data_IF_455696170768
#
_entry.id   IF_455696170768
#
_cell.length_a   1.000
_cell.length_b   1.000
_cell.length_c   1.000
_cell.angle_alpha   90.00
_cell.angle_beta   90.00
_cell.angle_gamma   90.00
#
_symmetry.space_group_name_H-M   'P 1'
#
loop_
_entity.id
_entity.type
_entity.pdbx_description
1 polymer ?
#
# COMPACT_ATOMS: atom_id res chain seq x y z
N UNK A 1 -4.68 8.16 13.61
CA UNK A 1 -3.79 8.05 13.00
C UNK A 1 -3.45 8.19 11.10
N UNK A 2 -2.88 9.02 10.74
CA UNK A 2 -3.33 8.95 9.49
C UNK A 2 -1.49 8.82 8.42
N UNK A 3 -2.01 7.78 7.92
CA UNK A 3 -0.64 7.20 7.41
C UNK A 3 -0.91 7.33 5.16
N UNK A 4 0.54 8.07 5.22
CA UNK A 4 0.07 8.07 3.64
C UNK A 4 1.07 7.32 2.70
N UNK A 5 0.54 7.24 1.72
CA UNK A 5 1.79 5.78 0.53
C UNK A 5 2.11 6.56 -0.54
N UNK A 6 3.04 7.39 -0.87
CA UNK A 6 3.07 8.25 -1.99
C UNK A 6 3.89 6.52 -3.11
N UNK A 7 3.02 6.55 -4.18
CA UNK A 7 3.73 5.86 -5.08
C UNK A 7 4.72 6.25 -6.33
N UNK A 8 5.17 5.42 -6.91
CA UNK A 8 6.08 5.19 -8.10
C UNK A 8 5.60 4.22 -8.83
N UNK A 9 5.18 4.62 -10.20
CA UNK A 9 4.86 3.76 -10.79
C UNK A 9 5.44 3.10 -12.31
N UNK A 10 5.50 2.11 -12.07
CA UNK A 10 6.82 1.52 -12.81
C UNK A 10 6.04 0.15 -14.20
N UNK A 11 6.44 0.01 -15.35
CA UNK A 11 5.71 -1.17 -15.97
C UNK A 11 6.26 -2.26 -15.19
N UNK A 12 6.38 -3.09 -14.51
CA UNK A 12 7.08 -3.85 -14.17
C UNK A 12 6.78 -4.10 -12.80
N UNK A 13 6.18 -2.84 -11.61
CA UNK A 13 5.39 -2.88 -10.36
C UNK A 13 5.58 -1.52 -10.18
N UNK A 14 4.67 -1.29 -8.37
CA UNK A 14 4.70 -0.12 -8.30
C UNK A 14 5.93 -0.24 -6.61
N UNK A 15 6.31 0.92 -6.84
CA UNK A 15 7.40 1.42 -5.56
C UNK A 15 6.52 2.32 -4.89
N UNK A 16 6.50 2.66 -3.23
CA UNK A 16 6.32 3.64 -2.48
C UNK A 16 7.05 3.62 -1.42
N UNK A 17 6.85 4.70 -0.71
CA UNK A 17 7.19 5.06 0.55
C UNK A 17 6.17 5.54 1.60
N UNK A 18 5.99 5.08 2.38
CA UNK A 18 4.98 4.90 3.54
C UNK A 18 5.09 6.00 4.21
N UNK A 19 4.48 6.92 4.79
CA UNK A 19 4.73 7.96 5.83
C UNK A 19 3.63 8.37 6.62
N UNK A 20 4.27 8.77 8.23
CA UNK A 20 3.69 9.07 9.14
C UNK A 20 4.06 10.53 9.68
N UNK A 21 2.67 11.89 9.02
CA UNK A 21 3.04 13.10 9.90
C UNK A 21 4.76 13.81 8.96
N UNK A 22 4.77 13.08 7.38
CA UNK A 22 5.80 12.89 6.97
C UNK A 22 7.06 12.62 7.00
N UNK A 23 7.14 11.74 7.99
CA UNK A 23 8.63 10.62 8.69
C UNK A 23 8.38 9.71 7.65
N UNK A 24 9.59 8.95 6.68
CA UNK A 24 9.38 8.01 6.31
C UNK A 24 9.23 6.73 7.19
N UNK A 25 8.37 6.13 7.50
CA UNK A 25 8.13 4.79 8.68
C UNK A 25 8.84 3.79 7.63
N UNK A 26 8.44 3.13 6.15
CA UNK A 26 9.27 2.51 5.60
C UNK A 26 9.00 2.70 3.48
N UNK A 27 9.50 1.57 3.27
CA UNK A 27 9.38 1.26 1.41
C UNK A 27 8.50 0.12 1.35
N UNK A 28 7.72 0.29 0.56
CA UNK A 28 6.66 -1.13 -0.01
C UNK A 28 6.69 -1.01 -1.61
N UNK A 29 6.17 -1.92 -1.72
CA UNK A 29 6.07 -2.55 -3.29
C UNK A 29 4.55 -3.04 -3.42
N UNK A 30 4.37 -2.99 -4.73
CA UNK A 30 3.09 -3.77 -4.87
C UNK A 30 3.40 -4.21 -6.66
N UNK A 31 1.82 -4.77 -6.45
CA UNK A 31 2.12 -4.65 -8.50
C UNK A 31 2.14 -3.73 -8.89
N UNK A 32 1.96 -3.85 -10.83
CA UNK A 32 2.19 -2.52 -11.70
C UNK A 32 0.39 -2.62 -11.35
N UNK A 33 0.31 -1.21 -11.84
CA UNK A 33 -1.04 -0.63 -12.46
C UNK A 33 -1.27 -0.90 -13.23
N UNK A 34 -2.71 -2.17 -13.49
CA UNK A 34 -3.27 -3.03 -14.40
C UNK A 34 -4.65 -2.37 -14.40
N UNK A 35 -5.32 -1.38 -13.75
CA UNK A 35 -6.54 -1.22 -14.24
C UNK A 35 -7.32 -1.72 -14.83
N UNK A 36 -6.82 -2.22 -16.00
CA UNK A 36 -7.95 -3.21 -16.69
C UNK A 36 -7.37 -4.24 -16.93
N UNK A 37 -6.40 -4.80 -15.67
CA UNK A 37 -6.73 -6.59 -14.87
C UNK A 37 -6.77 -6.06 -13.48
N UNK A 38 -7.77 -5.74 -12.67
CA UNK A 38 -8.24 -5.61 -11.44
C UNK A 38 -7.67 -7.29 -10.40
N UNK A 39 -7.67 -8.10 -11.06
CA UNK A 39 -6.97 -9.07 -10.00
C UNK A 39 -5.76 -9.24 -10.29
N UNK A 40 -5.03 -8.43 -11.40
CA UNK A 40 -3.28 -8.61 -10.44
C UNK A 40 -2.97 -6.62 -10.81
N UNK A 41 -3.48 -6.12 -10.23
CA UNK A 41 -3.50 -4.56 -10.13
C UNK A 41 -3.07 -4.36 -9.00
N UNK A 42 -2.30 -3.18 -8.76
CA UNK A 42 -2.17 -2.75 -7.32
C UNK A 42 -3.91 -1.79 -6.92
N UNK A 43 -3.85 -1.64 -5.79
CA UNK A 43 -5.44 -1.28 -5.86
C UNK A 43 -5.16 0.30 -5.97
N UNK A 44 -6.30 1.21 -6.49
CA UNK A 44 -6.56 2.26 -6.45
C UNK A 44 -6.09 3.39 -5.87
N UNK A 45 -6.08 4.62 -6.27
CA UNK A 45 -5.39 5.81 -4.81
C UNK A 45 -6.76 5.74 -4.46
N UNK A 46 -6.88 6.59 -3.40
CA UNK A 46 -7.92 6.68 -2.24
C UNK A 46 -7.89 6.55 -1.15
N UNK A 47 -8.51 7.31 -0.11
CA UNK A 47 -8.48 6.75 1.30
C UNK A 47 -9.07 5.76 1.69
N UNK A 48 -8.57 4.89 2.48
CA UNK A 48 -8.68 3.49 3.10
C UNK A 48 -9.05 3.45 4.81
N UNK A 49 -9.72 2.59 5.14
CA UNK A 49 -9.65 2.48 6.61
C UNK A 49 -8.88 1.41 7.07
N UNK A 50 -7.84 1.37 8.25
CA UNK A 50 -7.36 0.23 8.86
C UNK A 50 -7.92 -0.67 9.56
N UNK A 51 -7.70 -1.82 10.17
CA UNK A 51 -8.27 -2.73 10.82
C UNK A 51 -7.29 -3.91 10.68
N UNK A 52 -6.62 -3.89 12.14
CA UNK A 52 -6.63 -5.40 12.10
C UNK A 52 -6.65 -7.00 11.98
N UNK A 53 -6.82 -7.79 11.58
CA UNK A 53 -7.15 -8.66 11.54
C UNK A 53 -6.18 -10.12 12.31
N UNK A 54 -6.74 -10.57 13.61
CA UNK A 54 -6.25 -11.50 14.75
C UNK A 54 -6.10 -12.58 13.57
N UNK A 55 -4.78 -13.00 13.22
CA UNK A 55 -4.73 -14.45 12.59
C UNK A 55 -3.43 -15.06 13.64
N UNK A 56 -3.88 -17.14 13.57
CA UNK A 56 -3.50 -17.59 14.89
C UNK A 56 -1.74 -17.47 15.04
N UNK A 57 -1.03 -17.04 13.99
CA UNK A 57 0.88 -16.49 14.25
C UNK A 57 1.10 -15.35 13.97
N UNK A 58 0.16 -14.52 12.57
CA UNK A 58 0.52 -13.59 12.12
C UNK A 58 -1.01 -12.81 12.24
N UNK A 59 -0.61 -11.15 12.72
CA UNK A 59 -1.92 -10.48 12.50
C UNK A 59 -1.77 -10.19 11.22
N UNK A 60 -2.64 -9.47 10.52
CA UNK A 60 -2.72 -8.93 9.15
C UNK A 60 -3.41 -7.38 9.31
N UNK A 61 -3.16 -6.22 8.35
CA UNK A 61 -4.17 -5.22 8.09
C UNK A 61 -4.73 -5.14 7.38
N UNK A 62 -5.83 -5.21 7.34
CA UNK A 62 -6.90 -5.36 6.12
C UNK A 62 -7.31 -3.85 5.70
N UNK A 63 -8.11 -3.85 4.82
CA UNK A 63 -8.58 -2.07 4.18
C UNK A 63 -9.73 -2.39 4.04
N UNK A 64 -10.45 -0.93 3.99
CA UNK A 64 -12.20 -0.63 3.82
C UNK A 64 -11.81 0.07 3.09
N UNK A 65 -12.27 0.92 1.60
CA UNK A 65 -12.40 2.05 0.87
C UNK A 65 -13.28 2.92 2.16
N UNK A 66 -13.05 4.29 1.76
CA UNK A 66 -13.75 5.29 2.67
C UNK A 66 -14.05 6.62 1.54
N UNK A 67 -14.82 5.70 0.29
CA UNK A 67 -15.71 6.94 -0.45
C UNK A 67 -16.29 8.17 0.31
N UNK A 68 -15.93 9.16 0.17
CA UNK A 68 -16.53 10.39 0.85
C UNK A 68 -16.51 10.67 2.37
N UNK A 69 -15.44 10.27 2.78
CA UNK A 69 -14.68 9.62 4.05
C UNK A 69 -16.08 8.36 5.53
N UNK A 70 -16.72 7.75 4.20
CA UNK A 70 -17.47 7.43 4.85
C UNK A 70 -16.75 5.55 4.39
N UNK A 71 -16.63 4.54 5.90
CA UNK A 71 -16.14 3.19 5.16
C UNK A 71 -17.37 2.78 4.76
N UNK A 72 -16.46 2.07 3.94
CA UNK A 72 -17.23 0.76 3.04
C UNK A 72 -17.79 -0.02 4.32
N UNK A 73 -18.72 -0.85 4.16
CA UNK A 73 -18.90 -2.08 4.71
C UNK A 73 -18.52 -3.76 4.80
N UNK A 74 -17.76 -3.73 3.47
CA UNK A 74 -16.94 -4.63 3.29
C UNK A 74 -15.10 -4.54 2.99
N UNK A 75 -14.60 -5.06 3.68
CA UNK A 75 -12.96 -5.14 2.86
C UNK A 75 -12.92 -5.82 2.01
N UNK A 76 -11.50 -4.99 1.22
CA UNK A 76 -10.99 -5.44 -0.03
C UNK A 76 -10.38 -6.33 -0.30
N UNK A 77 -9.95 -6.96 -1.09
CA UNK A 77 -9.25 -8.29 -0.94
C UNK A 77 -7.46 -8.36 -0.58
N UNK A 78 -7.04 -6.78 -1.07
CA UNK A 78 -5.82 -6.42 -0.72
C UNK A 78 -5.41 -6.34 0.88
N UNK A 79 -4.28 -6.62 1.14
CA UNK A 79 -4.13 -6.00 2.77
C UNK A 79 -2.44 -5.68 2.41
N UNK A 80 -2.32 -5.05 3.39
CA UNK A 80 -0.71 -5.00 4.23
C UNK A 80 -0.17 -6.14 4.75
N UNK A 81 0.79 -7.00 4.17
CA UNK A 81 1.37 -8.08 4.69
C UNK A 81 2.34 -8.40 3.90
N UNK A 82 3.43 -8.94 4.86
CA UNK A 82 4.79 -9.33 4.22
C UNK A 82 4.47 -10.75 2.90
N UNK A 83 3.19 -10.59 2.61
CA UNK A 83 3.37 -11.58 1.58
C UNK A 83 2.98 -11.38 0.45
N UNK A 84 4.14 -11.71 -0.81
CA UNK A 84 4.56 -10.70 -1.87
C UNK A 84 3.53 -11.62 -2.94
N UNK A 85 2.97 -12.62 -2.84
CA UNK A 85 2.45 -13.31 -3.98
C UNK A 85 1.22 -12.90 -4.38
N UNK A 86 0.41 -12.00 -3.36
CA UNK A 86 -0.76 -11.62 -3.92
C UNK A 86 -1.06 -10.38 -4.02
N UNK A 87 -1.84 -9.47 -4.54
CA UNK A 87 -1.80 -7.81 -5.00
C UNK A 87 -1.64 -7.08 -3.63
N UNK A 88 -0.85 -7.42 -2.61
CA UNK A 88 -0.45 -7.05 -1.24
C UNK A 88 0.35 -6.14 -1.24
N UNK A 89 0.00 -5.05 -0.21
CA UNK A 89 1.25 -3.56 0.04
C UNK A 89 1.95 -4.53 0.78
N UNK A 90 3.17 -4.79 0.17
CA UNK A 90 4.65 -5.12 1.62
C UNK A 90 5.42 -4.38 1.67
N UNK A 91 5.86 -4.48 3.06
CA UNK A 91 6.80 -3.15 3.46
C UNK A 91 7.92 -3.88 3.26
N UNK A 92 8.58 -3.15 3.05
CA UNK A 92 10.36 -3.72 2.51
C UNK A 92 11.26 -2.55 3.26
N UNK A 93 12.11 -3.59 3.67
CA UNK A 93 14.02 -2.46 3.93
C UNK A 93 14.75 -2.10 2.76
N UNK A 94 14.78 -2.68 1.99
CA UNK A 94 15.07 -2.25 0.50
C UNK A 94 14.01 -2.37 -0.89
N UNK A 95 14.53 -1.63 -1.49
CA UNK A 95 13.20 -1.77 -3.10
C UNK A 95 14.68 -2.15 -4.19
N UNK A 96 14.68 -3.33 -4.32
CA UNK A 96 16.21 -4.01 -5.57
C UNK A 96 14.88 -4.01 -7.20
N UNK A 97 14.13 -3.28 -7.09
CA UNK A 97 13.47 -3.22 -8.49
C UNK A 97 12.42 -2.65 -8.84
N UNK A 98 11.70 -2.66 -9.91
CA UNK A 98 10.21 -2.40 -10.32
C UNK A 98 9.36 -3.49 -9.50
N UNK A 99 9.00 -2.71 -8.64
CA UNK A 99 7.52 -3.61 -7.87
C UNK A 99 8.81 -4.64 -6.72
N UNK A 100 9.81 -4.59 -6.89
CA UNK A 100 10.65 -5.81 -5.81
C UNK A 100 11.55 -5.12 -5.01
N UNK A 101 11.36 -5.95 -4.14
CA UNK A 101 12.47 -5.29 -2.95
C UNK A 101 12.51 -6.71 -1.82
N UNK A 102 13.09 -6.24 -0.66
CA UNK A 102 12.90 -7.17 0.13
C UNK A 102 12.12 -7.17 1.62
N UNK A 103 11.67 -8.13 1.84
CA UNK A 103 10.72 -8.07 2.67
C UNK A 103 11.43 -7.75 4.35
N UNK A 104 10.46 -6.88 5.40
CA UNK A 104 11.18 -6.01 6.08
C UNK A 104 10.37 -6.63 7.69
N UNK A 105 10.28 -7.71 8.21
CA UNK A 105 9.85 -7.91 9.11
C UNK A 105 9.82 -7.09 10.05
N UNK A 106 11.02 -6.42 10.42
CA UNK A 106 11.11 -5.54 11.20
C UNK A 106 9.79 -4.22 11.19
N UNK A 107 10.22 -3.47 9.90
CA UNK A 107 9.11 -2.21 9.15
C UNK A 107 7.63 -3.40 9.33
N UNK A 108 7.88 -4.31 9.11
CA UNK A 108 6.02 -5.18 9.50
C UNK A 108 5.72 -5.22 10.64
N UNK A 109 6.59 -5.52 11.64
CA UNK A 109 6.33 -4.87 13.25
C UNK A 109 6.08 -4.14 13.78
N UNK A 110 7.02 -2.93 13.42
CA UNK A 110 6.62 -1.37 13.66
C UNK A 110 5.58 -1.22 13.16
N UNK A 111 4.92 -1.48 11.66
CA UNK A 111 3.80 -1.09 11.57
C UNK A 111 2.77 -1.50 12.71
N UNK A 112 2.82 -2.68 12.64
CA UNK A 112 1.55 -3.32 13.48
C UNK A 112 1.30 -3.19 14.99
N UNK A 113 2.91 -2.65 15.21
CA UNK A 113 2.78 -2.21 16.27
C UNK A 113 1.84 -0.48 16.63
N UNK A 114 1.96 0.02 15.54
CA UNK A 114 1.73 2.10 15.43
C UNK A 114 0.29 1.46 15.60
N UNK A 115 -0.39 0.84 14.37
CA UNK A 115 -1.70 1.11 13.86
C UNK A 115 -2.22 -0.12 15.48
N UNK A 116 -2.03 -0.90 15.56
CA UNK A 116 -3.02 -1.52 17.10
C UNK A 116 -2.62 -0.83 18.60
N UNK A 117 -1.66 0.19 18.24
CA UNK A 117 -1.76 1.45 19.20
C UNK A 117 -2.80 1.99 19.09
N UNK A 118 -2.54 2.70 17.85
CA UNK A 118 -3.70 3.61 17.74
C UNK A 118 -5.36 3.11 17.99
N UNK A 119 -5.61 1.81 17.09
CA UNK A 119 -6.84 1.61 17.30
C UNK A 119 -7.20 0.71 18.89
N UNK A 120 -6.21 0.94 19.78
CA UNK A 120 -6.28 0.14 21.22
C UNK A 120 -6.96 1.60 22.12
N UNK A 121 -6.22 3.05 21.42
CA UNK A 121 -6.22 4.14 21.97
C UNK A 121 -8.12 5.02 21.43
N UNK A 122 -8.82 4.19 20.47
CA UNK A 122 -10.02 4.49 19.85
C UNK A 122 -9.55 5.28 18.54
N UNK A 123 -8.42 5.50 18.43
CA UNK A 123 -8.11 6.35 17.04
C UNK A 123 -8.24 5.56 16.04
N UNK A 124 -8.96 6.71 15.11
CA UNK A 124 -8.89 5.29 13.51
C UNK A 124 -7.65 5.74 13.15
N UNK A 125 -7.40 4.36 12.36
CA UNK A 125 -6.28 4.26 11.36
C UNK A 125 -6.75 4.53 10.20
N UNK A 126 -6.53 5.53 9.05
CA UNK A 126 -6.49 5.67 7.76
C UNK A 126 -5.21 5.82 7.07
N UNK A 127 -4.87 5.36 5.64
CA UNK A 127 -4.23 5.19 4.74
C UNK A 127 -4.40 5.90 3.27
N UNK A 128 -4.05 6.75 3.03
CA UNK A 128 -4.16 7.72 1.52
C UNK A 128 -3.21 7.16 0.61
N UNK A 129 -3.52 6.67 -0.14
CA UNK A 129 -2.73 6.27 -1.09
C UNK A 129 -2.89 6.91 -2.60
N UNK A 130 -1.43 7.85 -3.02
CA UNK A 130 -1.41 8.81 -3.62
C UNK A 130 -0.33 8.63 -4.42
N UNK A 131 -0.15 9.48 -5.87
CA UNK A 131 0.92 9.66 -6.67
C UNK A 131 1.51 11.06 -6.72
N UNK A 132 2.49 11.35 -7.16
CA UNK A 132 3.04 12.90 -7.59
C UNK A 132 2.69 12.83 -8.85
N UNK A 133 1.92 14.42 -9.76
CA UNK A 133 1.76 14.36 -11.47
C UNK A 133 2.87 14.08 -11.82
N UNK A 134 4.12 14.03 -11.19
CA UNK A 134 5.22 13.77 -11.99
C UNK A 134 5.74 11.84 -12.48
N UNK A 135 4.77 11.43 -11.59
CA UNK A 135 4.87 9.82 -11.45
C UNK A 135 3.85 9.19 -12.51
N UNK A 136 2.92 9.83 -12.39
CA UNK A 136 1.85 9.63 -13.61
C UNK A 136 2.28 10.13 -14.85
N UNK A 137 2.69 10.70 -15.40
CA UNK A 137 3.60 11.07 -16.21
C UNK A 137 4.66 9.90 -16.82
N UNK A 138 5.07 9.89 -15.94
CA UNK A 138 6.33 8.44 -16.06
C UNK A 138 5.33 7.44 -16.57
N UNK A 139 3.87 7.24 -15.86
CA UNK A 139 3.37 5.91 -16.33
C UNK A 139 3.15 6.03 -17.60
N UNK A 140 2.66 7.05 -18.38
CA UNK A 140 1.74 7.44 -19.80
C UNK A 140 3.41 7.32 -20.82
N UNK A 141 4.24 7.77 -20.04
CA UNK A 141 5.56 7.81 -21.19
C UNK A 141 6.17 5.94 -21.26
N UNK A 142 5.68 5.36 -20.60
CA UNK A 142 6.42 4.11 -20.46
C UNK A 142 5.26 3.32 -21.35
N UNK A 143 4.12 3.98 -21.32
CA UNK A 143 3.01 3.02 -22.17
C UNK A 143 2.95 3.71 -23.66
N UNK A 144 3.78 5.37 -23.62
CA UNK A 144 3.82 5.48 -25.27
C UNK A 144 5.45 4.53 -25.81
N UNK A 145 5.97 4.45 -25.20
CA UNK A 145 6.81 3.56 -25.54
C UNK A 145 6.83 2.57 -26.01
N UNK A 146 5.82 1.89 -25.28
CA UNK A 146 5.32 0.32 -25.78
C UNK A 146 4.25 0.31 -26.91
N UNK A 147 3.28 1.55 -27.33
CA UNK A 147 2.65 1.01 -28.70
C UNK A 147 3.86 1.48 -30.04
N UNK A 148 4.67 2.04 -29.83
CA UNK A 148 5.90 1.90 -30.86
C UNK A 148 6.40 1.03 -31.21
#
# INVERSE_FOLDING_TARGET
MDLVLNREYYPGGTNGVLLQDASMLCKCIEPPAAYFKPLISCIAEGIYELELIPDNQTQRIRLFRCPNGIRSGIPIEVEISTITMERNIVPVSEITGEGRGTPSPKAWQNLLDLVGQALQQGEKATLEIRSYPENALNLTFHQIEWMD
#
